data_IF_359374324630
#
_entry.id   IF_359374324630
#
_cell.length_a   1.000
_cell.length_b   1.000
_cell.length_c   1.000
_cell.angle_alpha   90.00
_cell.angle_beta   90.00
_cell.angle_gamma   90.00
#
_symmetry.space_group_name_H-M   'P 1'
#
loop_
_entity.id
_entity.type
_entity.pdbx_description
1 polymer ?
#
# COMPACT_ATOMS: atom_id res chain seq x y z
N UNK A 1 27.55 26.59 11.67
CA UNK A 1 27.90 25.15 10.59
C UNK A 1 26.63 24.19 11.06
N UNK A 2 25.38 24.41 10.63
CA UNK A 2 23.89 23.89 10.84
C UNK A 2 24.15 22.36 10.31
N UNK A 3 24.54 21.96 8.92
CA UNK A 3 24.45 21.42 8.29
C UNK A 3 25.68 19.93 8.67
N UNK A 4 27.03 20.14 9.20
CA UNK A 4 27.64 19.07 9.65
C UNK A 4 26.98 18.23 10.74
N UNK A 5 25.83 18.83 11.65
CA UNK A 5 25.12 18.38 12.56
C UNK A 5 24.38 17.55 11.96
N UNK A 6 23.56 18.36 11.21
CA UNK A 6 22.49 17.45 10.73
C UNK A 6 22.81 16.27 9.89
N UNK A 7 23.80 16.27 9.02
CA UNK A 7 23.72 15.06 8.12
C UNK A 7 24.88 14.06 9.28
N UNK A 8 25.07 14.28 10.54
CA UNK A 8 25.67 13.15 11.40
C UNK A 8 24.27 12.54 12.35
N UNK A 9 23.71 13.01 12.60
CA UNK A 9 22.11 12.82 12.76
C UNK A 9 21.33 11.69 11.77
N UNK A 10 21.37 12.05 10.89
CA UNK A 10 20.39 11.39 9.22
C UNK A 10 21.10 10.32 9.15
N UNK A 11 22.95 10.13 9.51
CA UNK A 11 23.29 9.00 9.63
C UNK A 11 23.26 8.48 10.64
N UNK A 12 23.26 9.09 11.76
CA UNK A 12 22.67 7.99 12.92
C UNK A 12 21.16 6.92 12.68
N UNK A 13 20.26 7.61 12.46
CA UNK A 13 19.24 7.19 11.66
C UNK A 13 19.28 6.16 10.86
N UNK A 14 20.08 6.23 9.72
CA UNK A 14 20.33 5.30 8.92
C UNK A 14 20.88 3.91 9.68
N UNK A 15 21.63 3.97 10.48
CA UNK A 15 22.21 2.62 11.81
C UNK A 15 20.79 1.95 12.05
N UNK A 16 20.03 2.72 12.34
CA UNK A 16 18.86 2.21 13.46
C UNK A 16 17.77 1.55 11.93
N UNK A 17 17.65 2.00 11.03
CA UNK A 17 17.21 1.69 10.04
C UNK A 17 18.06 1.16 9.09
N UNK A 18 18.02 -0.12 8.60
CA UNK A 18 18.87 -1.16 7.85
C UNK A 18 18.31 -1.23 6.50
N UNK A 19 18.81 -1.07 5.82
CA UNK A 19 18.34 -1.43 4.35
C UNK A 19 18.50 -2.92 4.07
N UNK A 20 17.11 -3.30 3.68
CA UNK A 20 17.05 -4.65 4.09
C UNK A 20 16.65 -5.03 1.79
N UNK A 21 17.71 -6.02 1.93
CA UNK A 21 17.97 -6.16 0.70
C UNK A 21 17.20 -7.09 -0.57
N UNK A 22 16.30 -7.71 0.37
CA UNK A 22 15.05 -8.40 -0.04
C UNK A 22 13.63 -8.11 -0.26
N UNK A 23 13.72 -6.62 0.11
CA UNK A 23 12.64 -5.89 -0.21
C UNK A 23 13.15 -4.48 -0.71
N UNK A 24 13.61 -5.02 -2.16
CA UNK A 24 14.35 -3.70 -2.69
C UNK A 24 13.35 -2.86 -3.23
N UNK A 25 13.37 -1.02 -3.22
CA UNK A 25 12.20 -0.40 -4.40
C UNK A 25 11.44 -0.24 -3.23
N UNK A 26 10.82 -0.72 -2.13
CA UNK A 26 9.79 -0.63 -1.08
C UNK A 26 10.53 -0.71 0.23
N UNK A 27 11.71 -0.50 0.89
CA UNK A 27 12.79 -0.02 1.69
C UNK A 27 12.31 0.65 1.96
N UNK A 28 11.70 1.24 3.64
CA UNK A 28 11.87 2.72 4.13
C UNK A 28 13.67 3.22 4.12
N UNK A 29 14.87 2.55 5.00
CA UNK A 29 15.56 2.37 4.97
C UNK A 29 16.48 2.52 3.57
N UNK A 30 16.11 2.33 2.88
CA UNK A 30 16.88 2.50 1.65
C UNK A 30 16.45 3.33 1.03
N UNK A 31 15.25 3.93 0.81
CA UNK A 31 14.55 5.36 0.83
C UNK A 31 14.81 6.62 1.45
N UNK A 32 15.59 6.52 2.86
CA UNK A 32 16.12 7.68 3.26
C UNK A 32 17.65 7.82 3.09
N UNK A 33 18.23 6.70 2.96
CA UNK A 33 19.48 6.56 2.51
C UNK A 33 20.15 7.56 0.73
N UNK A 34 19.01 7.33 0.47
CA UNK A 34 19.27 7.97 -0.96
C UNK A 34 18.59 9.33 -0.87
N UNK A 35 17.56 9.65 -0.29
CA UNK A 35 17.62 11.05 -0.25
C UNK A 35 18.34 11.75 0.58
N UNK A 36 19.17 11.13 1.65
CA UNK A 36 20.36 12.08 2.19
C UNK A 36 21.63 11.85 1.22
N UNK A 37 21.86 10.95 0.28
CA UNK A 37 22.44 10.97 -0.49
C UNK A 37 22.33 12.34 -2.00
N UNK A 38 21.31 12.50 -1.79
CA UNK A 38 21.06 13.53 -3.30
C UNK A 38 20.98 14.72 -2.56
N UNK A 39 20.79 14.54 -1.06
CA UNK A 39 20.45 16.34 -0.47
C UNK A 39 21.66 16.76 0.03
N UNK A 40 22.80 15.68 0.91
CA UNK A 40 23.62 16.09 0.83
C UNK A 40 24.84 15.48 0.36
N UNK A 41 25.46 16.01 -0.78
CA UNK A 41 25.81 16.06 -2.02
C UNK A 41 27.53 16.29 -1.27
N UNK A 42 27.86 17.09 -0.36
CA UNK A 42 29.24 17.01 -0.15
C UNK A 42 29.22 16.44 1.15
N UNK A 43 28.59 15.65 2.19
CA UNK A 43 28.44 14.65 3.12
C UNK A 43 28.11 16.35 4.23
N UNK A 44 29.30 16.22 4.93
CA UNK A 44 28.75 17.40 5.97
C UNK A 44 29.44 18.97 5.83
N UNK A 45 29.81 18.98 4.23
CA UNK A 45 29.96 20.60 3.54
C UNK A 45 29.04 21.55 2.79
N UNK A 46 27.72 20.45 3.11
CA UNK A 46 26.68 20.66 2.25
C UNK A 46 26.13 21.68 3.23
N UNK A 47 25.90 22.75 2.09
CA UNK A 47 25.03 24.09 2.65
C UNK A 47 23.11 23.46 2.51
N UNK A 48 22.70 23.49 3.41
CA UNK A 48 21.57 23.03 3.55
C UNK A 48 20.39 24.25 3.50
N UNK A 49 19.90 24.42 1.86
CA UNK A 49 19.16 25.49 1.82
C UNK A 49 18.18 25.89 2.53
N UNK A 50 17.49 25.26 3.56
CA UNK A 50 16.26 25.50 4.54
C UNK A 50 16.63 24.02 5.47
N UNK A 51 17.25 24.80 5.88
CA UNK A 51 18.00 23.76 7.56
C UNK A 51 16.16 23.21 8.40
N UNK A 52 15.91 24.04 8.83
CA UNK A 52 14.38 23.88 9.66
C UNK A 52 13.67 23.31 9.37
N UNK A 53 13.12 23.04 7.67
CA UNK A 53 12.80 22.18 7.24
C UNK A 53 13.76 20.35 7.06
N UNK A 54 14.75 20.30 7.43
CA UNK A 54 15.72 19.17 7.55
C UNK A 54 15.49 18.85 8.78
N UNK A 55 15.29 19.84 9.80
CA UNK A 55 15.17 19.31 11.04
C UNK A 55 14.20 18.94 11.23
N UNK A 56 13.42 19.54 11.21
CA UNK A 56 11.96 19.01 11.41
C UNK A 56 11.16 17.07 10.44
N UNK A 57 12.29 17.28 9.39
CA UNK A 57 12.40 15.85 9.05
C UNK A 57 12.85 14.76 9.91
N UNK A 58 13.85 15.19 10.11
CA UNK A 58 15.07 14.45 11.00
C UNK A 58 14.28 13.88 12.46
N UNK A 59 13.49 15.16 12.98
CA UNK A 59 12.87 14.75 13.82
C UNK A 59 11.34 14.02 14.03
N UNK A 60 10.63 13.87 12.58
CA UNK A 60 9.77 13.21 12.38
C UNK A 60 10.36 11.70 12.22
N UNK A 61 11.37 11.64 11.97
CA UNK A 61 11.92 10.14 11.53
C UNK A 61 12.51 9.30 12.57
N UNK A 62 13.08 10.55 14.03
CA UNK A 62 13.67 10.35 15.49
C UNK A 62 12.38 9.56 15.88
N UNK A 63 11.08 10.21 16.01
CA UNK A 63 9.66 10.13 16.28
C UNK A 63 9.46 8.58 15.85
N UNK A 64 9.33 8.41 14.40
CA UNK A 64 8.98 7.00 13.64
C UNK A 64 9.68 5.55 14.58
N UNK A 65 11.19 6.16 14.34
CA UNK A 65 12.16 5.24 14.92
C UNK A 65 12.26 4.75 16.67
N UNK A 66 11.66 5.59 17.25
CA UNK A 66 11.35 5.49 18.25
C UNK A 66 10.04 4.97 19.35
N UNK A 67 8.95 4.55 17.53
CA UNK A 67 7.41 4.29 17.96
C UNK A 67 7.51 4.89 19.18
N UNK A 68 7.15 6.26 19.23
CA UNK A 68 7.02 7.71 20.15
C UNK A 68 5.75 7.32 20.31
N UNK A 69 4.99 7.20 19.04
CA UNK A 69 3.41 7.66 18.95
C UNK A 69 2.74 6.35 19.81
N UNK A 70 3.69 5.49 19.24
CA UNK A 70 2.68 3.93 19.87
C UNK A 70 2.98 4.33 21.50
N UNK A 71 3.60 4.41 21.76
CA UNK A 71 3.99 4.60 23.49
C UNK A 71 3.44 5.72 23.87
N UNK A 72 3.07 6.42 23.43
CA UNK A 72 1.86 7.48 23.49
C UNK A 72 0.61 7.21 23.57
N UNK A 73 0.23 6.52 22.59
CA UNK A 73 -1.13 6.61 22.49
C UNK A 73 -1.24 4.53 22.05
N UNK A 74 -1.18 4.12 23.17
CA UNK A 74 -1.33 2.62 23.71
C UNK A 74 -2.52 2.28 22.90
N UNK A 75 -2.62 1.05 21.94
CA UNK A 75 -4.22 0.34 21.82
C UNK A 75 -4.79 0.07 23.05
N UNK A 76 -6.02 -0.02 23.30
CA UNK A 76 -6.85 -0.21 24.33
C UNK A 76 -7.59 -1.66 23.67
N UNK A 77 -8.15 -1.46 22.41
CA UNK A 77 -8.26 -2.50 21.65
C UNK A 77 -7.21 -3.29 21.02
N UNK A 78 -7.12 -4.88 20.88
CA UNK A 78 -6.43 -6.41 19.97
C UNK A 78 -7.13 -6.19 18.78
N UNK A 79 -8.44 -5.96 18.57
CA UNK A 79 -9.28 -6.10 17.32
C UNK A 79 -9.30 -4.60 16.32
N UNK A 80 -9.04 -4.62 15.52
CA UNK A 80 -9.26 -3.75 14.40
C UNK A 80 -10.95 -3.05 14.50
N UNK A 81 -11.70 -2.16 13.47
CA UNK A 81 -12.48 -1.88 13.76
C UNK A 81 -14.11 -2.50 13.68
N UNK A 82 -13.59 -3.65 12.82
CA UNK A 82 -14.42 -5.17 12.10
C UNK A 82 -14.31 -6.11 13.40
N UNK A 83 -13.55 -6.00 14.56
CA UNK A 83 -13.70 -6.53 15.34
C UNK A 83 -12.39 -8.28 15.79
N UNK A 84 -12.22 -7.93 14.39
CA UNK A 84 -10.92 -9.08 13.70
C UNK A 84 -9.88 -8.55 14.50
N UNK A 85 -8.65 -9.86 14.49
CA UNK A 85 -7.67 -9.31 15.28
C UNK A 85 -6.88 -9.64 14.26
N UNK A 86 -5.68 -9.15 14.28
CA UNK A 86 -4.10 -8.81 13.42
C UNK A 86 -3.91 -9.91 12.22
N UNK A 87 -3.89 -11.15 13.22
CA UNK A 87 -3.60 -12.15 12.50
C UNK A 87 -5.19 -12.70 11.51
N UNK A 88 -6.18 -12.22 11.94
CA UNK A 88 -7.24 -12.83 10.85
C UNK A 88 -7.29 -11.70 9.53
N UNK A 89 -6.92 -10.35 9.88
CA UNK A 89 -7.00 -9.29 8.99
C UNK A 89 -5.82 -9.91 7.85
N UNK A 90 -4.34 -10.41 8.77
CA UNK A 90 -3.50 -10.71 7.49
C UNK A 90 -4.20 -12.04 6.75
N UNK A 91 -5.04 -12.79 7.48
CA UNK A 91 -4.88 -14.00 6.23
C UNK A 91 -6.24 -13.26 4.98
N UNK A 92 -7.35 -12.36 5.90
CA UNK A 92 -8.00 -11.48 4.84
C UNK A 92 -7.30 -11.23 3.51
N UNK A 93 -6.34 -10.42 4.17
CA UNK A 93 -5.13 -9.63 2.85
C UNK A 93 -4.51 -10.33 2.02
N UNK A 94 -4.29 -11.64 2.19
CA UNK A 94 -3.27 -12.81 1.96
C UNK A 94 -4.19 -13.40 0.60
N UNK A 95 -5.71 -13.67 1.04
CA UNK A 95 -7.10 -14.56 0.41
C UNK A 95 -7.15 -13.70 -0.68
N UNK A 96 -7.76 -11.83 -0.40
CA UNK A 96 -8.02 -11.09 -1.85
C UNK A 96 -6.25 -10.89 -2.34
N UNK A 97 -5.68 -10.36 -1.65
CA UNK A 97 -4.31 -10.47 -2.56
C UNK A 97 -4.00 -11.66 -3.75
N UNK A 98 -4.27 -12.88 -3.29
CA UNK A 98 -3.57 -13.98 -4.27
C UNK A 98 -5.05 -14.42 -5.04
N UNK A 99 -6.41 -14.08 -4.47
CA UNK A 99 -7.62 -14.45 -5.60
C UNK A 99 -7.65 -13.60 -6.58
N UNK A 100 -6.37 -12.60 -6.84
CA UNK A 100 -6.70 -12.11 -8.42
C UNK A 100 -6.67 -13.30 -9.52
N UNK A 101 -6.29 -14.50 -9.28
CA UNK A 101 -6.45 -15.27 -10.13
C UNK A 101 -7.39 -15.85 -10.17
N UNK A 102 -8.58 -15.96 -9.04
CA UNK A 102 -9.66 -16.33 -9.14
C UNK A 102 -11.03 -15.55 -10.08
N UNK A 103 -10.59 -14.56 -10.22
CA UNK A 103 -11.46 -13.87 -11.54
C UNK A 103 -11.60 -14.62 -12.79
N UNK A 104 -10.71 -15.55 -12.85
CA UNK A 104 -10.75 -16.73 -14.28
C UNK A 104 -11.88 -17.60 -14.18
N UNK A 105 -12.60 -17.98 -12.64
CA UNK A 105 -13.39 -19.04 -12.51
C UNK A 105 -14.99 -18.35 -12.61
N UNK A 106 -15.05 -17.09 -12.01
CA UNK A 106 -16.34 -16.65 -12.02
C UNK A 106 -17.01 -16.29 -13.58
N UNK A 107 -15.93 -15.64 -14.25
CA UNK A 107 -16.50 -15.93 -15.71
C UNK A 107 -17.00 -16.74 -16.47
N UNK A 108 -16.45 -18.42 -15.79
CA UNK A 108 -16.79 -19.71 -16.43
C UNK A 108 -18.41 -19.81 -15.54
N UNK A 109 -18.41 -19.98 -14.70
CA UNK A 109 -20.10 -19.68 -13.82
C UNK A 109 -21.02 -18.52 -14.32
N UNK A 110 -20.38 -17.44 -14.24
CA UNK A 110 -21.50 -16.58 -15.67
C UNK A 110 -21.91 -17.28 -16.99
N UNK A 111 -20.69 -17.48 -17.34
CA UNK A 111 -20.97 -18.34 -19.07
C UNK A 111 -22.12 -19.36 -19.05
N UNK A 112 -22.13 -20.12 -18.21
CA UNK A 112 -23.18 -21.25 -17.70
C UNK A 112 -24.34 -20.91 -17.50
N UNK A 113 -23.80 -19.96 -16.47
CA UNK A 113 -26.25 -19.40 -16.12
C UNK A 113 -26.60 -18.78 -17.20
N UNK A 114 -25.50 -17.57 -18.32
CA UNK A 114 -25.95 -17.34 -19.53
C UNK A 114 -26.73 -18.42 -20.74
N UNK A 115 -25.81 -19.59 -20.72
CA UNK A 115 -26.03 -20.53 -21.90
C UNK A 115 -27.75 -21.03 -21.27
N UNK A 116 -27.71 -21.81 -19.98
CA UNK A 116 -29.37 -21.50 -19.14
C UNK A 116 -30.11 -20.72 -19.65
N UNK A 117 -29.84 -19.69 -19.72
CA UNK A 117 -31.47 -18.54 -19.94
C UNK A 117 -31.34 -18.30 -21.34
N UNK A 118 -30.15 -18.89 -22.24
CA UNK A 118 -30.23 -18.38 -23.82
C UNK A 118 -31.42 -19.97 -24.28
N UNK A 119 -31.75 -20.56 -23.48
CA UNK A 119 -32.71 -21.82 -24.08
C UNK A 119 -34.23 -21.76 -23.64
N UNK A 120 -34.61 -20.65 -23.90
CA UNK A 120 -35.98 -19.99 -24.24
C UNK A 120 -36.26 -19.20 -24.98
N UNK A 121 -35.70 -19.14 -26.00
CA UNK A 121 -36.76 -18.14 -27.27
C UNK A 121 -36.31 -18.85 -28.46
N UNK A 122 -37.25 -19.94 -28.42
CA UNK A 122 -37.57 -20.54 -29.78
C UNK A 122 -39.04 -20.92 -29.49
N UNK A 123 -40.44 -20.14 -29.53
CA UNK A 123 -41.95 -20.25 -29.40
C UNK A 123 -42.69 -19.39 -30.75
N UNK A 124 -42.56 -19.83 -31.89
CA UNK A 124 -43.82 -19.60 -33.11
C UNK A 124 -43.78 -18.18 -33.13
N UNK A 125 -43.44 -17.21 -34.06
CA UNK A 125 -43.77 -16.13 -34.74
C UNK A 125 -45.05 -17.42 -36.40
N UNK A 126 -46.12 -17.55 -36.29
CA UNK A 126 -47.39 -17.56 -36.86
C UNK A 126 -48.27 -16.82 -37.06
N UNK A 127 -48.57 -16.47 -38.51
CA UNK A 127 -49.10 -15.31 -38.59
C UNK A 127 -50.80 -15.65 -38.81
N UNK A 128 -51.88 -15.04 -38.65
CA UNK A 128 -52.90 -14.37 -39.63
C UNK A 128 -52.79 -13.38 -40.13
N UNK A 129 -53.64 -13.31 -41.88
CA UNK A 129 -54.39 -13.72 -42.58
C UNK A 129 -55.56 -12.43 -42.48
N UNK A 130 -55.38 -11.69 -44.31
CA UNK A 130 -56.38 -11.04 -44.68
C UNK A 130 -57.76 -9.94 -43.84
N UNK A 131 -57.99 -8.90 -44.26
CA UNK A 131 -59.21 -8.46 -45.19
C UNK A 131 -59.62 -7.28 -44.54
N UNK A 132 -59.63 -6.17 -46.07
CA UNK A 132 -61.09 -4.87 -46.31
C UNK A 132 -60.80 -3.95 -45.66
N UNK A 133 -60.18 -2.70 -46.67
CA UNK A 133 -61.63 -2.21 -46.91
C UNK A 133 -61.10 -1.54 -48.51
#
# INVERSE_FOLDING_TARGET
>A
MAGANLYREYMKICTVWRADPVRSGKCLGEYVRRRVAEEFRQSEQTVVPDAELCSRRLESLRALASDRYAKQYPRVSVSSALGLTRAECAKVIVENLHTAEGAEQEKSLLGKLKERLSFKTDIRESTPAESKK
#
